data_IF_182568340224
#
_entry.id   IF_182568340224
#
_cell.length_a   1.000
_cell.length_b   1.000
_cell.length_c   1.000
_cell.angle_alpha   90.00
_cell.angle_beta   90.00
_cell.angle_gamma   90.00
#
_symmetry.space_group_name_H-M   'P 1'
#
loop_
_entity.id
_entity.type
_entity.pdbx_description
1 polymer ?
#
# COMPACT_ATOMS: atom_id res chain seq x y z
N UNK A 1 4.62 11.50 -29.09
CA UNK A 1 3.64 11.06 -27.96
C UNK A 1 3.55 9.96 -27.30
N UNK A 2 3.32 10.99 -26.00
CA UNK A 2 4.11 10.46 -24.65
C UNK A 2 3.07 10.06 -23.52
N UNK A 3 3.24 8.39 -23.77
CA UNK A 3 2.54 7.83 -23.05
C UNK A 3 2.65 7.87 -21.49
N UNK A 4 1.55 8.48 -20.87
CA UNK A 4 1.07 8.61 -19.28
C UNK A 4 0.84 7.64 -18.92
N UNK A 5 1.13 6.43 -18.51
CA UNK A 5 0.55 4.94 -17.51
C UNK A 5 1.41 4.88 -16.96
N UNK A 6 1.81 6.11 -15.91
CA UNK A 6 2.36 5.62 -14.08
C UNK A 6 0.91 5.36 -13.82
N UNK A 7 0.43 4.05 -13.56
CA UNK A 7 -0.76 3.52 -13.26
C UNK A 7 -0.63 3.25 -11.74
N UNK A 8 -1.14 3.94 -10.88
CA UNK A 8 -1.00 4.02 -9.67
C UNK A 8 -1.85 2.53 -9.10
N UNK A 9 -1.48 1.74 -8.53
CA UNK A 9 -1.76 0.30 -7.97
C UNK A 9 -2.98 0.85 -6.52
N UNK A 10 -4.35 1.12 -7.78
CA UNK A 10 -5.27 1.40 -6.56
C UNK A 10 -5.71 0.25 -5.26
N UNK A 11 -4.78 -1.11 -6.05
CA UNK A 11 -6.20 -2.19 -4.77
C UNK A 11 -4.93 -2.85 -3.90
N UNK A 12 -3.89 -2.06 -3.54
CA UNK A 12 -3.13 -2.37 -2.09
C UNK A 12 -3.59 -1.98 -0.95
N UNK A 13 -4.60 -1.41 -0.69
CA UNK A 13 -5.34 0.16 0.42
C UNK A 13 -6.74 -1.05 0.82
N UNK A 14 -6.96 -2.25 0.43
CA UNK A 14 -7.97 -3.02 1.57
C UNK A 14 -7.21 -4.09 1.80
N UNK A 15 -6.47 -4.84 1.16
CA UNK A 15 -5.61 -5.83 1.61
C UNK A 15 -4.65 -5.72 2.54
N UNK A 16 -3.50 -4.20 2.72
CA UNK A 16 -2.62 -4.38 3.37
C UNK A 16 -1.69 -2.80 3.72
N UNK A 17 -2.98 -2.47 4.96
CA UNK A 17 -2.45 -1.50 5.56
C UNK A 17 -3.31 -1.92 7.17
N UNK A 18 -3.11 -2.79 7.76
CA UNK A 18 -3.35 -2.80 9.53
C UNK A 18 -2.30 -3.47 9.70
N UNK A 19 -0.57 -2.59 9.95
CA UNK A 19 0.20 -3.14 10.65
C UNK A 19 0.42 -2.64 11.71
N UNK A 20 -0.31 -3.25 12.73
CA UNK A 20 -0.29 -2.61 14.25
C UNK A 20 1.13 -2.36 14.79
N UNK A 21 0.89 -0.90 15.21
CA UNK A 21 1.85 -0.36 16.21
C UNK A 21 1.66 -1.33 17.18
N UNK A 22 2.39 -2.10 18.24
CA UNK A 22 2.81 -2.70 19.36
C UNK A 22 3.26 -0.83 20.21
N UNK A 23 2.60 -0.14 20.41
CA UNK A 23 3.15 0.45 21.25
C UNK A 23 3.00 0.09 23.06
N UNK A 24 4.03 -0.56 23.73
CA UNK A 24 4.39 -0.71 24.54
C UNK A 24 4.57 0.21 25.52
N UNK A 25 3.91 1.03 26.47
CA UNK A 25 3.52 2.14 27.18
C UNK A 25 2.12 2.54 28.08
N UNK A 26 2.28 1.80 29.59
CA UNK A 26 1.18 2.08 30.04
C UNK A 26 0.88 3.55 30.51
N UNK A 27 0.35 4.25 29.84
CA UNK A 27 -0.20 5.50 30.75
C UNK A 27 -2.03 5.76 30.99
N UNK A 28 -2.58 5.90 31.51
CA UNK A 28 -4.36 6.26 31.66
C UNK A 28 -4.19 7.80 30.93
N UNK A 29 -5.43 8.01 30.56
CA UNK A 29 -6.41 9.38 30.43
C UNK A 29 -7.12 9.44 29.12
N UNK A 30 -8.09 9.68 29.59
CA UNK A 30 -9.34 11.26 29.25
C UNK A 30 -10.00 10.76 27.53
N UNK A 31 -11.53 11.13 27.98
CA UNK A 31 -12.48 11.62 27.01
C UNK A 31 -12.63 10.41 25.99
N UNK A 32 -14.01 9.84 25.94
CA UNK A 32 -14.24 9.79 24.49
C UNK A 32 -15.25 10.42 23.95
N UNK A 33 -14.15 11.17 23.12
CA UNK A 33 -15.09 12.52 22.23
C UNK A 33 -13.58 12.41 21.03
N UNK A 34 -12.87 11.56 20.79
CA UNK A 34 -12.10 12.31 19.81
C UNK A 34 -11.84 10.62 18.63
N UNK A 35 -12.37 9.48 18.65
CA UNK A 35 -12.25 8.27 18.25
C UNK A 35 -12.48 8.00 17.12
N UNK A 36 -14.09 8.96 16.49
CA UNK A 36 -14.77 8.71 15.42
C UNK A 36 -14.22 9.84 13.74
N UNK A 37 -13.53 11.55 14.56
CA UNK A 37 -12.92 11.78 13.07
C UNK A 37 -11.88 11.21 12.35
N UNK A 38 -10.84 9.98 13.09
CA UNK A 38 -9.95 9.58 12.62
C UNK A 38 -10.26 8.29 11.49
N UNK A 39 -11.77 7.59 11.85
CA UNK A 39 -12.30 6.50 10.97
C UNK A 39 -13.10 7.56 9.39
N UNK A 40 -13.36 8.77 9.76
CA UNK A 40 -14.41 9.43 8.65
C UNK A 40 -12.93 9.87 7.64
N UNK A 41 -12.12 10.54 7.65
CA UNK A 41 -11.12 11.05 6.72
C UNK A 41 -10.09 9.58 6.64
N UNK A 42 -10.57 8.34 6.41
CA UNK A 42 -9.45 7.35 6.53
C UNK A 42 -10.59 6.70 5.14
N UNK A 43 -12.10 6.51 5.75
CA UNK A 43 -13.14 6.32 4.64
C UNK A 43 -13.10 7.29 3.47
N UNK A 44 -13.52 8.59 3.66
CA UNK A 44 -13.08 9.72 2.63
C UNK A 44 -11.83 8.98 1.64
N UNK A 45 -10.87 9.24 2.44
CA UNK A 45 -10.01 8.66 0.87
C UNK A 45 -10.15 7.32 0.30
N UNK A 46 -10.39 6.49 0.92
CA UNK A 46 -10.74 5.43 0.74
C UNK A 46 -11.81 5.35 -0.92
N UNK A 47 -12.78 6.38 -0.78
CA UNK A 47 -14.16 6.44 -1.42
C UNK A 47 -13.77 7.56 -2.39
N UNK A 48 -12.84 8.46 -2.31
CA UNK A 48 -12.00 9.15 -3.67
C UNK A 48 -11.36 8.21 -4.16
N UNK A 49 -10.13 7.37 -3.81
CA UNK A 49 -9.20 6.52 -4.80
C UNK A 49 -10.43 6.31 -5.64
N UNK A 50 -11.48 5.08 -5.25
CA UNK A 50 -12.55 4.55 -5.99
C UNK A 50 -13.47 5.16 -6.59
N UNK A 51 -13.60 6.56 -6.93
CA UNK A 51 -14.49 7.82 -7.18
C UNK A 51 -13.77 7.62 -8.72
N UNK A 52 -12.14 8.11 -8.34
CA UNK A 52 -10.96 8.45 -8.89
C UNK A 52 -11.21 6.84 -9.98
N UNK A 53 -11.19 5.85 -9.54
CA UNK A 53 -10.90 4.96 -10.72
C UNK A 53 -12.30 4.25 -11.22
N UNK A 54 -13.74 4.34 -10.65
CA UNK A 54 -14.60 3.79 -10.92
C UNK A 54 -15.97 4.91 -11.63
N UNK A 55 -15.46 6.14 -11.62
CA UNK A 55 -16.40 7.38 -11.48
C UNK A 55 -17.83 7.18 -10.66
N UNK A 56 -17.75 7.25 -9.11
CA UNK A 56 -18.75 6.81 -9.09
C UNK A 56 -19.75 8.04 -8.55
N UNK A 57 -21.05 7.71 -8.85
CA UNK A 57 -22.32 8.49 -8.35
C UNK A 57 -22.46 9.00 -7.10
N UNK A 58 -22.65 10.37 -6.77
CA UNK A 58 -23.25 11.08 -5.76
C UNK A 58 -24.05 9.75 -4.77
N UNK A 59 -25.09 9.17 -5.84
CA UNK A 59 -25.81 7.85 -4.39
C UNK A 59 -24.79 6.76 -3.70
N UNK A 60 -24.18 6.18 -5.39
CA UNK A 60 -23.29 5.10 -4.66
C UNK A 60 -22.08 5.58 -3.88
N UNK A 61 -21.54 6.11 -3.68
CA UNK A 61 -20.69 6.72 -2.84
C UNK A 61 -21.48 7.01 -1.42
N UNK A 62 -22.74 7.69 -1.46
CA UNK A 62 -23.88 7.19 -0.02
C UNK A 62 -23.81 6.27 0.40
N UNK A 63 -24.50 5.27 -0.43
CA UNK A 63 -24.84 3.97 -0.28
C UNK A 63 -22.97 2.87 0.09
N UNK A 64 -22.24 3.02 -0.17
CA UNK A 64 -20.71 2.38 -0.01
C UNK A 64 -20.18 3.05 0.97
N UNK A 65 -20.31 4.35 1.68
CA UNK A 65 -19.77 4.59 3.05
C UNK A 65 -20.12 3.60 3.97
N UNK A 66 -21.84 3.25 4.35
CA UNK A 66 -21.95 1.94 5.91
C UNK A 66 -21.28 0.89 5.60
N UNK A 67 -21.37 0.17 4.40
CA UNK A 67 -20.31 -1.12 3.86
C UNK A 67 -18.94 -1.07 4.51
N UNK A 68 -18.48 0.11 3.97
CA UNK A 68 -16.82 1.02 4.48
C UNK A 68 -16.61 0.55 6.10
N UNK A 69 -17.92 1.28 6.64
CA UNK A 69 -17.60 1.69 8.08
C UNK A 69 -18.03 0.28 9.14
N UNK A 70 -18.72 -0.51 8.43
CA UNK A 70 -19.16 -1.89 8.71
C UNK A 70 -17.79 -2.32 9.01
N UNK A 71 -17.47 -2.38 7.71
CA UNK A 71 -15.80 -3.77 7.05
C UNK A 71 -14.74 -2.94 8.34
N UNK A 72 -14.51 -1.63 8.68
CA UNK A 72 -13.84 -1.03 9.35
C UNK A 72 -14.03 -1.24 10.86
N UNK A 73 -15.10 -1.62 11.39
CA UNK A 73 -15.47 -1.96 12.54
C UNK A 73 -15.08 -3.37 13.04
N UNK A 74 -15.31 -4.13 12.34
CA UNK A 74 -15.19 -5.30 12.43
C UNK A 74 -13.84 -6.04 11.83
N UNK A 75 -12.90 -5.38 11.28
CA UNK A 75 -11.26 -5.40 10.88
C UNK A 75 -10.54 -5.13 12.75
N UNK A 76 -11.24 -3.65 13.09
CA UNK A 76 -10.83 -3.41 14.68
C UNK A 76 -11.30 -4.49 15.88
N UNK A 77 -12.63 -4.79 15.78
CA UNK A 77 -12.86 -6.57 16.22
C UNK A 77 -11.90 -7.44 16.58
N UNK A 78 -11.75 -7.94 15.53
CA UNK A 78 -11.27 -8.69 14.99
C UNK A 78 -9.78 -8.82 15.61
N UNK A 79 -9.19 -7.83 14.88
CA UNK A 79 -7.58 -7.50 16.12
C UNK A 79 -7.74 -7.15 17.01
N UNK A 80 -8.75 -7.00 17.42
CA UNK A 80 -8.34 -6.63 19.09
C UNK A 80 -9.21 -8.05 20.04
N UNK A 81 -9.37 -8.93 19.16
CA UNK A 81 -9.88 -10.48 20.20
C UNK A 81 -8.61 -10.83 20.25
N UNK A 82 -8.44 -11.47 21.18
CA UNK A 82 -7.15 -11.78 22.44
C UNK A 82 -7.39 -13.25 21.98
N UNK A 83 -8.53 -13.93 21.99
CA UNK A 83 -9.08 -14.89 21.91
C UNK A 83 -9.02 -15.48 21.06
N UNK A 84 -8.42 -15.31 19.29
CA UNK A 84 -8.48 -15.38 17.79
C UNK A 84 -6.94 -15.64 18.24
N UNK A 85 -7.01 -17.03 17.20
CA UNK A 85 -5.34 -17.17 16.82
C UNK A 85 -5.37 -16.14 15.38
N UNK A 86 -3.83 -16.06 14.98
CA UNK A 86 -3.55 -15.28 13.90
C UNK A 86 -4.18 -15.67 12.69
N UNK A 87 -4.06 -16.70 12.45
CA UNK A 87 -4.65 -17.67 11.49
C UNK A 87 -6.12 -17.41 11.05
N UNK A 88 -6.93 -17.41 12.53
CA UNK A 88 -8.64 -17.49 12.58
C UNK A 88 -8.91 -15.80 12.28
N UNK A 89 -7.84 -15.31 12.83
CA UNK A 89 -8.66 -13.77 13.01
C UNK A 89 -8.06 -13.11 10.96
N UNK A 90 -7.28 -13.29 10.35
CA UNK A 90 -6.77 -13.81 9.15
C UNK A 90 -8.26 -14.12 8.50
N UNK A 91 -8.29 -15.45 8.68
CA UNK A 91 -9.90 -15.93 7.82
C UNK A 91 -11.03 -15.06 8.10
N UNK A 92 -11.49 -14.65 9.59
CA UNK A 92 -12.53 -13.87 9.41
C UNK A 92 -12.20 -12.54 9.00
N UNK A 93 -11.35 -12.20 8.87
CA UNK A 93 -10.92 -10.53 8.15
C UNK A 93 -11.05 -10.39 6.56
N UNK A 94 -10.47 -11.88 6.03
CA UNK A 94 -10.92 -12.38 4.38
C UNK A 94 -12.61 -12.36 3.99
N UNK A 95 -13.23 -12.98 4.92
CA UNK A 95 -14.49 -13.01 5.16
C UNK A 95 -15.36 -11.63 5.06
N UNK A 96 -14.88 -11.32 6.25
CA UNK A 96 -15.19 -9.70 6.27
C UNK A 96 -15.59 -8.75 4.96
N UNK A 97 -14.19 -8.69 4.68
CA UNK A 97 -13.80 -8.55 3.19
C UNK A 97 -14.54 -8.72 1.86
N UNK A 98 -14.64 -10.34 2.02
CA UNK A 98 -15.56 -10.72 0.50
C UNK A 98 -16.77 -10.24 0.81
N UNK A 99 -17.50 -10.41 1.94
CA UNK A 99 -18.83 -9.75 2.36
C UNK A 99 -18.98 -8.26 1.84
N UNK A 100 -18.19 -7.56 2.30
CA UNK A 100 -18.34 -6.27 2.06
C UNK A 100 -17.58 -5.59 0.60
N UNK A 101 -16.78 -6.62 -0.33
CA UNK A 101 -17.01 -6.42 -1.86
C UNK A 101 -18.16 -6.77 -1.90
N UNK A 102 -18.74 -7.68 -2.07
CA UNK A 102 -20.22 -8.44 -2.67
C UNK A 102 -21.53 -7.24 -2.39
N UNK A 103 -21.23 -6.69 -1.14
CA UNK A 103 -22.25 -5.32 -0.91
C UNK A 103 -21.76 -4.52 -1.59
N UNK A 104 -20.96 -3.92 -1.98
CA UNK A 104 -20.31 -3.07 -3.34
C UNK A 104 -20.41 -3.28 -4.21
N UNK A 105 -20.60 -4.54 -4.44
CA UNK A 105 -21.02 -4.90 -6.32
C UNK A 105 -22.11 -4.82 -6.75
N UNK A 106 -23.23 -4.44 -5.39
CA UNK A 106 -24.96 -4.60 -6.21
C UNK A 106 -24.86 -3.23 -6.24
N UNK A 107 -24.34 -1.98 -5.94
CA UNK A 107 -24.51 -1.05 -5.75
C UNK A 107 -23.66 -0.47 -7.52
N UNK A 108 -22.71 -0.65 -7.87
CA UNK A 108 -21.89 -0.77 -8.93
C UNK A 108 -22.85 -1.05 -10.46
N UNK A 109 -22.40 -0.36 -11.23
CA UNK A 109 -22.99 -0.76 -12.70
C UNK A 109 -21.94 -1.69 -13.33
N UNK A 110 -22.56 -2.44 -14.44
CA UNK A 110 -22.20 -3.67 -15.00
C UNK A 110 -20.64 -3.33 -15.20
N UNK A 111 -20.41 -1.92 -15.94
CA UNK A 111 -19.50 -1.03 -16.50
C UNK A 111 -18.22 -1.51 -15.60
N UNK A 112 -19.01 -0.63 -14.22
CA UNK A 112 -17.83 -0.42 -13.11
C UNK A 112 -17.80 -1.72 -12.34
N UNK A 113 -18.46 -2.69 -12.55
CA UNK A 113 -17.78 -3.86 -11.83
C UNK A 113 -16.52 -4.59 -12.90
N UNK A 114 -16.78 -5.03 -13.84
CA UNK A 114 -15.50 -5.08 -14.79
C UNK A 114 -14.95 -4.50 -14.72
N UNK A 115 -14.57 -3.33 -14.86
CA UNK A 115 -13.42 -2.57 -14.24
C UNK A 115 -12.74 -2.66 -12.87
N UNK A 116 -13.66 -2.87 -11.90
CA UNK A 116 -13.10 -3.40 -10.86
C UNK A 116 -12.68 -4.81 -10.76
N UNK A 117 -13.20 -5.54 -11.74
CA UNK A 117 -12.68 -7.00 -11.53
C UNK A 117 -10.84 -7.00 -12.29
N UNK A 118 -10.53 -5.76 -13.18
CA UNK A 118 -9.62 -5.39 -14.03
C UNK A 118 -8.76 -5.19 -12.84
N UNK A 119 -9.22 -3.88 -12.14
CA UNK A 119 -7.87 -3.26 -11.34
C UNK A 119 -7.64 -4.11 -10.46
N UNK A 120 -8.61 -5.40 -9.64
CA UNK A 120 -8.08 -6.70 -8.89
C UNK A 120 -7.23 -7.81 -9.26
N UNK A 121 -7.37 -7.66 -10.31
CA UNK A 121 -6.27 -9.15 -11.12
C UNK A 121 -4.90 -8.40 -11.30
N UNK A 122 -5.30 -6.68 -11.89
CA UNK A 122 -3.94 -6.39 -12.06
C UNK A 122 -2.98 -5.73 -10.32
N UNK A 123 -4.06 -5.77 -9.55
CA UNK A 123 -3.24 -6.05 -8.23
C UNK A 123 -2.46 -6.85 -8.24
N UNK A 124 -3.38 -8.24 -7.89
CA UNK A 124 -2.68 -9.34 -7.82
C UNK A 124 -1.61 -9.73 -8.31
N UNK A 125 -1.29 -9.92 -10.08
CA UNK A 125 -0.16 -9.55 -10.88
C UNK A 125 1.12 -8.61 -10.17
N UNK A 126 0.66 -7.49 -10.02
CA UNK A 126 1.57 -6.57 -9.68
C UNK A 126 2.23 -6.83 -7.94
N UNK A 127 1.28 -7.63 -7.26
CA UNK A 127 1.72 -8.40 -6.26
C UNK A 127 2.44 -9.38 -6.14
N UNK A 128 2.34 -10.27 -6.88
CA UNK A 128 2.92 -11.30 -7.76
C UNK A 128 4.60 -10.91 -8.01
N UNK A 129 4.35 -9.57 -9.23
CA UNK A 129 5.64 -9.36 -9.45
C UNK A 129 6.51 -8.43 -8.64
N UNK A 130 5.93 -7.87 -7.81
CA UNK A 130 7.01 -7.40 -6.77
C UNK A 130 7.21 -8.46 -5.28
N UNK A 131 6.37 -9.53 -5.28
CA UNK A 131 6.98 -10.77 -4.18
C UNK A 131 8.60 -11.57 -5.05
N UNK A 132 7.61 -11.83 -6.11
CA UNK A 132 9.22 -12.09 -7.12
C UNK A 132 10.39 -11.14 -7.15
N UNK A 133 10.41 -10.00 -7.38
CA UNK A 133 11.41 -8.96 -7.00
C UNK A 133 11.69 -9.21 -5.97
N UNK A 134 11.22 -8.66 -5.23
CA UNK A 134 11.83 -8.89 -3.55
C UNK A 134 12.31 -10.18 -3.39
N UNK A 135 12.24 -12.07 -3.93
CA UNK A 135 12.90 -13.18 -3.74
C UNK A 135 14.23 -12.59 -4.19
N UNK A 136 13.78 -12.35 -5.64
CA UNK A 136 15.47 -12.38 -6.26
C UNK A 136 16.37 -11.41 -6.02
N UNK A 137 16.27 -10.09 -5.58
CA UNK A 137 17.07 -9.47 -4.52
C UNK A 137 17.47 -9.55 -3.55
N UNK A 138 16.67 -10.90 -2.30
CA UNK A 138 17.39 -11.06 -1.57
C UNK A 138 17.94 -12.67 -2.28
N UNK A 139 17.63 -13.27 -2.71
CA UNK A 139 18.46 -14.46 -2.96
C UNK A 139 19.93 -13.67 -3.89
N UNK A 140 19.82 -13.18 -4.62
CA UNK A 140 21.25 -12.96 -5.56
C UNK A 140 22.17 -11.96 -5.05
N UNK A 141 21.48 -11.15 -3.55
CA UNK A 141 22.20 -10.68 -2.67
C UNK A 141 22.43 -11.20 -1.57
N UNK A 142 22.26 -12.35 -1.12
CA UNK A 142 22.24 -13.29 -0.10
C UNK A 142 22.32 -12.69 1.00
N UNK A 143 20.78 -11.62 1.66
CA UNK A 143 20.89 -11.35 2.75
C UNK A 143 20.46 -11.88 3.64
N UNK A 144 20.45 -11.43 4.44
CA UNK A 144 20.65 -12.02 5.91
C UNK A 144 19.29 -11.91 6.05
N UNK A 145 18.75 -12.41 7.09
CA UNK A 145 17.24 -12.03 7.57
C UNK A 145 17.26 -10.59 8.50
N UNK A 146 18.61 -10.59 9.38
CA UNK A 146 18.50 -8.85 9.53
C UNK A 146 18.80 -7.84 8.47
N UNK A 147 19.26 -8.14 7.55
CA UNK A 147 19.34 -6.94 6.71
C UNK A 147 18.20 -6.88 5.96
N UNK A 148 17.48 -7.87 5.36
CA UNK A 148 16.21 -7.64 5.06
C UNK A 148 14.52 -7.19 5.69
N UNK A 149 15.31 -7.45 7.07
CA UNK A 149 13.91 -6.19 7.97
C UNK A 149 14.59 -4.82 8.12
N UNK A 150 15.63 -4.27 8.04
CA UNK A 150 16.47 -3.42 7.60
C UNK A 150 15.75 -2.22 6.47
N UNK A 151 16.02 -3.24 5.38
CA UNK A 151 15.86 -3.22 4.14
C UNK A 151 14.31 -2.74 3.76
N UNK A 152 13.47 -3.87 4.55
CA UNK A 152 11.50 -3.29 4.32
C UNK A 152 11.48 -2.52 5.34
N UNK A 153 12.11 -1.77 6.44
CA UNK A 153 11.84 -1.05 6.99
C UNK A 153 11.89 0.30 6.30
N UNK A 154 13.24 0.77 5.66
CA UNK A 154 13.53 2.02 4.89
C UNK A 154 13.03 2.02 3.74
N UNK A 155 12.50 0.82 2.84
CA UNK A 155 11.48 1.11 1.79
C UNK A 155 9.97 1.12 2.08
N UNK A 156 9.70 0.73 3.18
CA UNK A 156 8.71 0.55 3.53
C UNK A 156 8.48 2.44 3.84
N UNK A 157 9.49 3.34 4.63
CA UNK A 157 9.49 4.66 4.91
C UNK A 157 9.09 5.50 3.89
N UNK A 158 10.04 4.79 2.53
CA UNK A 158 10.39 5.40 1.15
C UNK A 158 9.05 5.49 0.85
N UNK A 159 7.98 4.45 0.25
CA UNK A 159 7.09 4.76 0.17
C UNK A 159 6.28 4.93 0.67
N UNK A 160 5.70 5.35 1.87
CA UNK A 160 5.03 6.36 2.51
C UNK A 160 5.49 7.78 1.97
N UNK A 161 6.67 8.36 2.23
CA UNK A 161 7.22 9.62 1.69
C UNK A 161 6.93 9.67 0.13
N UNK A 162 7.08 8.55 -0.35
CA UNK A 162 6.64 8.56 -2.68
C UNK A 162 5.03 8.87 -2.26
N UNK A 163 4.06 8.65 -1.22
CA UNK A 163 2.67 8.42 -1.34
C UNK A 163 2.29 10.09 -0.90
N UNK A 164 2.82 10.82 -0.19
CA UNK A 164 3.35 12.00 0.59
C UNK A 164 3.03 12.75 -0.75
N UNK A 165 4.42 12.81 -1.45
CA UNK A 165 4.86 13.40 -2.60
C UNK A 165 3.84 13.53 -3.84
N UNK A 166 3.70 12.54 -3.92
CA UNK A 166 2.35 12.56 -5.10
C UNK A 166 0.64 12.89 -4.67
N UNK A 167 0.55 12.75 -3.42
CA UNK A 167 -0.55 13.94 -3.08
C UNK A 167 -0.43 14.73 -2.98
N UNK A 168 0.69 15.53 -3.06
CA UNK A 168 1.41 17.55 -2.42
C UNK A 168 0.76 17.76 -3.33
N UNK A 169 -0.48 18.64 -3.33
CA UNK A 169 -1.21 19.83 -4.42
C UNK A 169 -0.14 20.70 -5.13
N UNK A 170 0.59 21.35 -3.77
CA UNK A 170 1.57 22.70 -3.50
C UNK A 170 2.91 22.58 -4.45
N UNK A 171 2.85 21.05 -4.66
CA UNK A 171 3.99 21.38 -6.02
C UNK A 171 3.76 20.74 -7.09
N UNK A 172 4.75 21.25 -8.44
CA UNK A 172 4.73 21.21 -9.60
C UNK A 172 4.96 19.89 -9.98
N UNK A 173 5.02 19.52 -11.29
CA UNK A 173 5.69 17.93 -11.39
C UNK A 173 7.06 17.86 -11.25
N UNK A 174 7.69 19.10 -12.21
CA UNK A 174 9.48 19.17 -12.10
C UNK A 174 10.14 19.01 -10.55
N UNK A 175 9.12 20.00 -9.63
CA UNK A 175 9.47 19.72 -7.86
C UNK A 175 9.13 18.55 -7.55
N UNK A 176 7.52 17.59 -7.28
CA UNK A 176 8.04 16.24 -7.15
C UNK A 176 8.57 15.49 -7.98
N UNK A 177 9.13 15.63 -9.05
CA UNK A 177 10.64 14.91 -9.92
C UNK A 177 11.83 14.93 -9.31
N UNK A 178 11.83 16.24 -8.74
CA UNK A 178 13.46 16.38 -8.41
C UNK A 178 13.24 15.99 -6.69
N UNK A 179 12.47 16.09 -5.90
CA UNK A 179 12.05 15.11 -4.67
C UNK A 179 11.98 13.86 -4.56
N UNK A 180 11.25 13.04 -5.97
CA UNK A 180 11.65 11.55 -5.63
C UNK A 180 13.08 11.20 -6.60
N UNK A 181 13.82 11.80 -7.09
CA UNK A 181 15.24 11.72 -7.14
C UNK A 181 16.08 11.70 -5.92
N UNK A 182 15.43 12.66 -5.51
CA UNK A 182 16.20 12.72 -3.93
C UNK A 182 15.76 11.59 -3.12
N UNK A 183 14.42 11.45 -3.01
CA UNK A 183 14.52 10.13 -1.85
C UNK A 183 14.90 9.13 -2.24
N UNK A 184 14.91 8.66 -3.69
CA UNK A 184 15.57 7.43 -4.50
C UNK A 184 16.81 7.32 -3.94
N UNK A 185 17.78 8.72 -4.51
CA UNK A 185 18.92 8.55 -3.87
C UNK A 185 19.44 8.27 -2.05
N UNK A 186 18.56 8.72 -1.42
CA UNK A 186 18.82 8.53 -0.32
C UNK A 186 18.38 7.39 0.30
N UNK A 187 17.02 6.60 -0.30
CA UNK A 187 16.59 5.55 0.18
C UNK A 187 17.71 4.50 -0.36
N UNK A 188 18.09 4.61 -1.47
CA UNK A 188 19.88 3.72 -2.14
C UNK A 188 21.23 3.62 -1.34
N UNK A 189 21.33 5.31 -0.67
CA UNK A 189 22.37 5.49 0.38
C UNK A 189 22.16 4.80 1.74
N UNK A 190 20.93 4.65 2.18
CA UNK A 190 20.67 3.82 3.39
C UNK A 190 20.66 2.36 2.89
N UNK A 191 20.41 1.82 1.75
CA UNK A 191 20.37 0.46 2.05
C UNK A 191 22.15 -0.14 1.78
N UNK A 192 22.54 0.60 0.79
CA UNK A 192 23.85 0.34 0.82
C UNK A 192 24.99 0.21 2.15
N UNK A 193 24.78 0.85 3.01
CA UNK A 193 25.07 0.71 4.06
C UNK A 193 24.77 -0.21 5.24
N UNK A 194 23.83 -0.99 4.66
CA UNK A 194 23.33 -2.34 5.47
C UNK A 194 24.10 -3.12 4.57
N UNK A 195 24.63 -3.44 3.17
CA UNK A 195 24.95 -4.04 2.36
C UNK A 195 26.65 -4.43 2.82
N UNK A 196 26.96 -5.44 2.91
CA UNK A 196 28.87 -6.00 2.54
C UNK A 196 29.13 -5.01 1.34
N UNK A 197 30.56 -4.98 1.23
CA UNK A 197 31.34 -4.48 0.19
C UNK A 197 31.01 -5.73 -1.39
N UNK A 198 30.73 -6.70 -0.78
CA UNK A 198 30.31 -7.54 -1.91
C UNK A 198 28.94 -7.51 -2.54
N UNK A 199 28.30 -7.35 -1.66
CA UNK A 199 26.78 -7.30 -1.94
C UNK A 199 26.99 -5.74 -2.56
N UNK A 200 27.35 -5.02 -2.43
CA UNK A 200 27.18 -3.81 -3.16
C UNK A 200 27.92 -3.60 -4.38
N UNK A 201 28.89 -4.41 -4.45
CA UNK A 201 29.25 -4.74 -6.27
C UNK A 201 28.25 -5.48 -7.02
N UNK A 202 27.59 -6.64 -6.22
CA UNK A 202 26.68 -7.06 -6.72
C UNK A 202 25.11 -6.46 -7.47
N UNK A 203 25.12 -5.86 -6.35
CA UNK A 203 23.82 -4.95 -6.31
C UNK A 203 23.92 -3.92 -7.33
N UNK A 204 25.04 -3.11 -7.82
CA UNK A 204 25.64 -2.12 -8.81
C UNK A 204 25.44 -3.40 -9.97
N UNK A 205 25.83 -4.05 -10.10
CA UNK A 205 26.09 -5.24 -11.78
C UNK A 205 24.67 -5.31 -11.83
N UNK A 206 23.83 -5.51 -10.87
CA UNK A 206 22.29 -5.76 -10.70
C UNK A 206 21.63 -4.79 -11.82
N UNK A 207 22.35 -3.77 -11.06
CA UNK A 207 21.39 -2.34 -11.81
C UNK A 207 21.85 -1.70 -12.95
N UNK A 208 22.87 -2.04 -13.07
CA UNK A 208 23.60 -2.37 -14.49
C UNK A 208 22.93 -2.93 -16.01
N UNK A 209 22.60 -4.00 -15.28
CA UNK A 209 21.81 -4.86 -16.42
C UNK A 209 20.46 -4.48 -16.77
N UNK A 210 19.65 -3.90 -15.61
CA UNK A 210 18.21 -3.78 -15.50
C UNK A 210 18.43 -1.99 -16.40
N UNK A 211 19.17 -1.71 -17.19
CA UNK A 211 18.93 -0.16 -17.52
C UNK A 211 18.98 -0.90 -18.99
N UNK A 212 17.86 -0.41 -19.93
CA UNK A 212 17.81 -0.81 -21.08
C UNK A 212 19.09 -0.17 -21.91
N UNK A 213 19.45 -1.25 -22.76
CA UNK A 213 20.48 -0.95 -23.45
C UNK A 213 20.40 -0.17 -24.79
N UNK A 214 19.12 0.70 -24.81
CA UNK A 214 18.44 1.88 -26.07
C UNK A 214 19.02 2.98 -25.29
N UNK A 215 20.31 3.28 -25.12
CA UNK A 215 20.42 4.67 -24.53
C UNK A 215 22.12 4.78 -24.70
N UNK A 216 22.37 4.01 -26.21
CA UNK A 216 23.91 4.23 -26.46
C UNK A 216 24.11 4.44 -28.03
#
# INVERSE_FOLDING_TARGET
MFNQSSRFSIMAVVTGLMLGATITGSHPIYAQAGRNQVSTQQQDRMIAMWDRALHLSAEQKAKIRPILTTATVNARLIYSNRKLSPEAAQAQMQDAWKTAQAQVRTILTPAQRKKLDQLQQQAVQNEARHRQSQERFNQELKLTPQQQSQIHAITRQASVQARDLANNKSLSEPQKQAKYLNLRSTTDARIQKILTPAQRQKLAAMKADTIPRKTR
#
